data_IF_597251292796
#
_entry.id   IF_597251292796
#
_cell.length_a   1.000
_cell.length_b   1.000
_cell.length_c   1.000
_cell.angle_alpha   90.00
_cell.angle_beta   90.00
_cell.angle_gamma   90.00
#
_symmetry.space_group_name_H-M   'P 1'
#
loop_
_entity.id
_entity.type
_entity.pdbx_description
1 polymer ?
#
# COMPACT_ATOMS: atom_id res chain seq x y z
N UNK A 1 19.71 20.75 -4.25
CA UNK A 1 19.53 19.49 -3.00
C UNK A 1 17.80 19.24 -3.95
N UNK A 2 17.53 18.36 -4.41
CA UNK A 2 16.82 17.25 -4.90
C UNK A 2 15.21 16.92 -4.08
N UNK A 3 14.03 17.30 -4.92
CA UNK A 3 12.85 17.09 -4.18
C UNK A 3 13.10 16.66 -2.80
N UNK A 4 13.48 14.81 -3.83
CA UNK A 4 13.38 13.62 -2.60
C UNK A 4 14.49 14.30 -0.92
N UNK A 5 15.83 14.74 -1.46
CA UNK A 5 16.72 15.34 -0.58
C UNK A 5 16.35 16.12 1.10
N UNK A 6 14.97 17.45 -0.09
CA UNK A 6 14.54 17.83 0.93
C UNK A 6 13.55 17.26 2.20
N UNK A 7 12.78 16.37 0.92
CA UNK A 7 11.42 15.25 2.29
C UNK A 7 12.69 14.70 2.81
N UNK A 8 13.89 14.04 2.37
CA UNK A 8 14.13 13.02 3.27
C UNK A 8 14.45 13.85 4.68
N UNK A 9 15.18 15.24 4.44
CA UNK A 9 16.16 16.25 5.87
C UNK A 9 15.21 16.81 6.40
N UNK A 10 13.78 16.45 5.92
CA UNK A 10 11.87 17.06 6.84
C UNK A 10 12.03 15.77 7.97
N UNK A 11 11.59 14.73 7.26
CA UNK A 11 12.22 13.65 7.91
C UNK A 11 12.99 13.09 8.55
N UNK A 12 13.80 13.49 8.44
CA UNK A 12 14.94 13.24 9.29
C UNK A 12 14.59 13.95 10.61
N UNK A 13 14.46 15.56 10.75
CA UNK A 13 14.12 16.30 11.50
C UNK A 13 12.88 16.21 12.65
N UNK A 14 11.31 15.34 12.19
CA UNK A 14 10.30 15.23 12.97
C UNK A 14 10.65 13.54 13.47
N UNK A 15 12.08 12.78 13.18
CA UNK A 15 12.41 11.61 13.68
C UNK A 15 11.92 11.72 15.63
N UNK A 16 12.05 10.21 15.79
CA UNK A 16 11.70 10.28 17.05
C UNK A 16 13.12 8.89 17.36
N UNK A 17 13.03 8.93 18.53
CA UNK A 17 14.19 7.50 18.91
C UNK A 17 12.73 7.03 19.87
N UNK A 18 11.91 7.16 20.06
CA UNK A 18 11.04 6.26 20.89
C UNK A 18 10.26 5.99 19.58
N UNK A 19 10.27 6.07 18.08
CA UNK A 19 10.29 5.17 16.85
C UNK A 19 10.33 3.97 16.76
N UNK A 20 9.21 2.73 16.69
CA UNK A 20 9.42 1.64 16.44
C UNK A 20 9.66 1.02 15.10
N UNK A 21 10.91 1.37 14.88
CA UNK A 21 11.53 1.34 13.17
C UNK A 21 11.42 -0.04 12.51
N UNK A 22 10.32 -0.27 11.62
CA UNK A 22 10.65 -1.32 10.56
C UNK A 22 11.46 -1.21 9.69
N UNK A 23 12.61 -1.80 10.09
CA UNK A 23 13.87 -2.16 9.02
C UNK A 23 13.27 -2.72 7.64
N UNK A 24 13.88 -2.51 6.35
CA UNK A 24 13.66 -2.91 5.41
C UNK A 24 15.16 -3.37 5.59
N UNK A 25 15.10 -4.50 4.91
CA UNK A 25 16.05 -5.75 4.73
C UNK A 25 16.14 -6.30 3.55
N UNK A 26 16.98 -6.15 2.58
CA UNK A 26 17.48 -6.10 1.42
C UNK A 26 18.53 -7.76 1.16
N UNK A 27 17.82 -8.37 0.64
CA UNK A 27 18.26 -9.61 0.22
C UNK A 27 18.62 -10.03 -0.94
N UNK A 28 19.34 -10.42 -1.91
CA UNK A 28 19.76 -10.77 -3.57
C UNK A 28 19.29 -12.73 -3.53
N UNK A 29 18.18 -12.42 -4.12
CA UNK A 29 17.54 -14.11 -4.55
C UNK A 29 17.87 -14.54 -5.67
N UNK A 30 18.61 -15.76 -6.21
CA UNK A 30 18.38 -15.57 -7.27
C UNK A 30 17.04 -16.91 -7.55
N UNK A 31 16.20 -16.23 -8.53
CA UNK A 31 15.07 -16.54 -8.88
C UNK A 31 15.09 -17.96 -9.98
N UNK A 32 14.15 -19.35 -9.68
CA UNK A 32 14.20 -19.99 -10.79
C UNK A 32 14.40 -19.96 -12.07
N UNK A 33 14.25 -20.53 -13.26
CA UNK A 33 14.19 -20.52 -14.42
C UNK A 33 14.89 -19.21 -15.14
N UNK A 34 15.61 -18.97 -14.19
CA UNK A 34 16.73 -18.49 -15.30
C UNK A 34 16.12 -17.11 -15.30
N UNK A 35 15.13 -16.55 -14.28
CA UNK A 35 15.07 -15.11 -14.26
C UNK A 35 15.31 -14.18 -14.18
N UNK A 36 16.64 -14.16 -13.26
CA UNK A 36 17.67 -13.07 -12.81
C UNK A 36 17.32 -13.34 -11.39
N UNK A 37 17.72 -12.35 -10.80
CA UNK A 37 17.92 -11.83 -9.30
C UNK A 37 16.68 -10.91 -9.12
N UNK A 38 16.41 -11.45 -7.79
CA UNK A 38 15.13 -10.65 -6.82
C UNK A 38 15.78 -10.17 -6.05
N UNK A 39 16.05 -8.89 -5.72
CA UNK A 39 16.13 -7.49 -4.85
C UNK A 39 14.49 -7.84 -3.61
N UNK A 40 15.05 -8.63 -2.93
CA UNK A 40 14.15 -9.15 -2.02
C UNK A 40 13.99 -8.31 -0.76
N UNK A 41 12.94 -7.15 -0.56
CA UNK A 41 12.45 -6.00 0.65
C UNK A 41 12.08 -7.10 1.57
N UNK A 42 12.47 -7.70 2.75
CA UNK A 42 11.61 -7.97 3.89
C UNK A 42 11.41 -6.61 5.04
N UNK A 43 10.27 -6.32 5.34
CA UNK A 43 10.01 -5.76 5.93
C UNK A 43 9.81 -6.00 7.72
N UNK A 44 10.75 -5.62 8.83
CA UNK A 44 10.83 -6.28 10.04
C UNK A 44 11.09 -5.33 10.87
N UNK A 45 10.36 -5.36 11.99
CA UNK A 45 10.34 -3.74 12.89
C UNK A 45 11.46 -4.75 14.46
N UNK A 46 12.08 -6.12 14.57
CA UNK A 46 12.52 -6.69 15.10
C UNK A 46 11.80 -7.67 16.68
N UNK A 47 10.10 -7.35 16.10
CA UNK A 47 9.41 -7.66 17.44
C UNK A 47 9.12 -9.27 16.53
N UNK A 48 8.03 -9.68 17.54
CA UNK A 48 7.29 -11.23 17.50
C UNK A 48 6.06 -10.55 16.46
N UNK A 49 5.59 -11.86 15.81
CA UNK A 49 4.50 -11.74 15.04
C UNK A 49 2.74 -10.97 15.27
N UNK A 50 2.84 -10.97 16.67
CA UNK A 50 1.64 -10.11 18.01
C UNK A 50 1.94 -8.45 17.24
N UNK A 51 3.26 -8.20 17.19
CA UNK A 51 3.54 -6.54 16.98
C UNK A 51 3.67 -6.14 15.39
N UNK A 52 2.52 -5.40 14.68
CA UNK A 52 2.51 -5.47 13.49
C UNK A 52 4.11 -4.40 12.93
N UNK A 53 4.63 -4.86 12.08
CA UNK A 53 4.96 -3.55 11.44
C UNK A 53 4.27 -2.15 11.15
N UNK A 54 4.79 -0.83 11.48
CA UNK A 54 3.87 0.58 11.21
C UNK A 54 5.25 1.04 10.29
N UNK A 55 4.74 2.13 9.47
CA UNK A 55 5.59 2.64 8.77
C UNK A 55 5.59 4.44 9.78
N UNK A 56 6.90 4.86 10.45
CA UNK A 56 7.08 5.87 10.49
C UNK A 56 8.15 6.36 9.57
N UNK A 57 8.45 8.06 10.05
CA UNK A 57 9.41 8.82 9.54
C UNK A 57 10.70 7.81 8.93
N UNK A 58 11.39 6.96 10.43
CA UNK A 58 12.86 6.24 10.16
C UNK A 58 12.37 4.69 9.35
N UNK A 59 11.11 4.21 9.16
CA UNK A 59 11.06 3.18 8.46
C UNK A 59 10.31 3.83 7.03
N UNK A 60 10.34 4.60 6.60
CA UNK A 60 10.33 5.00 5.37
C UNK A 60 11.56 4.98 4.92
N UNK A 61 12.42 5.72 5.29
CA UNK A 61 13.83 6.50 5.25
C UNK A 61 14.44 5.12 4.82
N UNK A 62 14.08 3.93 5.40
CA UNK A 62 15.27 2.65 5.80
C UNK A 62 14.37 1.69 4.45
N UNK A 63 13.02 2.07 4.28
CA UNK A 63 12.62 1.55 2.75
C UNK A 63 13.38 2.26 1.60
N UNK A 64 12.94 3.57 1.90
CA UNK A 64 13.83 4.68 1.03
C UNK A 64 15.00 3.91 0.56
N UNK A 65 15.93 3.64 1.87
CA UNK A 65 17.58 3.39 1.31
C UNK A 65 17.23 2.01 0.35
N UNK A 66 16.77 1.02 1.40
CA UNK A 66 16.45 -0.36 0.42
C UNK A 66 16.35 -0.17 -0.82
N UNK A 67 15.15 0.15 -1.35
CA UNK A 67 14.77 0.61 -2.78
C UNK A 67 15.67 1.18 -3.47
N UNK A 68 15.98 1.78 -3.06
CA UNK A 68 17.60 2.73 -3.86
C UNK A 68 18.47 2.32 -4.39
N UNK A 69 18.91 1.20 -3.19
CA UNK A 69 20.41 0.31 -3.40
C UNK A 69 19.63 -1.25 -4.36
N UNK A 70 18.27 -1.84 -3.71
CA UNK A 70 18.12 -2.64 -5.04
C UNK A 70 18.13 -2.27 -7.18
N UNK A 71 17.61 -0.84 -6.97
CA UNK A 71 17.78 0.22 -8.06
C UNK A 71 18.99 0.10 -9.09
N UNK A 72 19.90 0.52 -7.65
CA UNK A 72 20.89 0.82 -8.15
C UNK A 72 21.93 -0.62 -8.47
N UNK A 73 21.96 -1.51 -8.11
CA UNK A 73 22.68 -2.62 -8.13
C UNK A 73 22.29 -3.59 -9.84
N UNK A 74 22.76 -3.76 -10.29
CA UNK A 74 22.87 -4.22 -11.81
C UNK A 74 22.93 -5.76 -11.67
N UNK A 75 22.68 -5.90 -10.97
CA UNK A 75 22.36 -7.42 -10.92
C UNK A 75 21.45 -7.64 -10.34
N UNK A 76 20.30 -7.39 -9.94
CA UNK A 76 19.19 -7.22 -9.42
C UNK A 76 18.26 -6.96 -10.80
N UNK A 77 17.17 -7.65 -10.98
CA UNK A 77 16.68 -7.87 -12.00
C UNK A 77 14.81 -7.26 -11.81
N UNK A 78 14.86 -7.61 -10.67
CA UNK A 78 13.22 -7.34 -10.21
C UNK A 78 13.49 -6.88 -8.84
N UNK A 79 12.24 -6.22 -8.20
CA UNK A 79 12.20 -5.96 -6.72
C UNK A 79 11.16 -6.49 -5.73
N UNK A 80 11.31 -7.48 -5.04
CA UNK A 80 10.30 -7.87 -4.12
C UNK A 80 10.13 -7.21 -2.58
N UNK A 81 8.84 -7.15 -2.41
CA UNK A 81 8.56 -6.55 -0.97
C UNK A 81 7.63 -7.90 -0.36
N UNK A 82 8.00 -7.81 0.99
CA UNK A 82 7.13 -8.90 1.82
C UNK A 82 7.83 -8.55 3.51
N UNK A 83 6.88 -8.86 4.39
CA UNK A 83 7.12 -8.91 5.54
C UNK A 83 7.48 -9.90 6.79
N UNK A 84 7.81 -9.69 7.40
CA UNK A 84 8.26 -11.06 8.65
C UNK A 84 6.93 -11.77 9.07
N UNK A 85 7.32 -12.86 9.26
CA UNK A 85 6.34 -14.04 9.26
C UNK A 85 4.81 -13.31 9.51
N UNK A 86 3.44 -13.42 8.77
CA UNK A 86 1.90 -13.24 8.95
C UNK A 86 1.60 -12.04 8.97
N UNK A 87 3.20 -11.30 9.05
CA UNK A 87 2.52 -9.13 8.51
C UNK A 87 3.17 -9.00 7.43
N UNK A 88 2.98 -8.28 6.63
CA UNK A 88 3.57 -7.45 5.84
C UNK A 88 3.40 -6.17 6.78
N UNK A 89 2.41 -5.47 6.52
CA UNK A 89 2.44 -4.34 7.77
C UNK A 89 0.80 -3.90 8.03
N UNK A 90 0.96 -2.99 9.22
CA UNK A 90 -0.20 -2.37 9.62
C UNK A 90 -0.58 -0.77 9.32
N UNK A 91 -0.06 0.02 8.16
CA UNK A 91 -0.06 1.37 8.50
C UNK A 91 1.11 2.27 8.34
N UNK A 92 0.52 3.66 8.89
CA UNK A 92 1.14 4.18 9.59
C UNK A 92 1.50 4.09 10.85
N UNK A 93 2.88 4.93 11.44
CA UNK A 93 2.81 4.70 13.24
C UNK A 93 2.28 6.22 13.70
N UNK A 94 0.76 6.09 13.60
CA UNK A 94 -0.15 7.29 13.88
C UNK A 94 0.71 8.13 15.65
N UNK A 95 1.29 7.26 16.29
CA UNK A 95 2.15 7.35 17.62
C UNK A 95 3.49 8.39 17.51
N UNK A 96 3.98 7.71 16.56
CA UNK A 96 5.22 9.03 16.17
C UNK A 96 4.94 9.96 14.98
N UNK A 97 3.94 9.95 14.31
CA UNK A 97 3.37 10.96 13.65
C UNK A 97 2.90 12.06 14.81
N UNK A 98 2.29 11.77 15.47
CA UNK A 98 1.77 12.85 16.39
C UNK A 98 2.27 13.34 17.63
N UNK A 99 3.78 13.11 17.39
CA UNK A 99 4.66 13.17 18.21
C UNK A 99 5.69 14.22 17.59
N UNK A 100 5.49 14.05 16.27
CA UNK A 100 6.28 15.00 15.10
C UNK A 100 6.11 16.38 15.29
N UNK A 101 4.74 17.23 15.25
CA UNK A 101 4.39 18.63 15.55
C UNK A 101 3.62 18.89 13.76
N UNK A 102 3.56 19.68 14.12
CA UNK A 102 2.34 20.71 12.49
C UNK A 102 2.75 19.77 11.54
N UNK A 103 3.68 20.15 11.16
CA UNK A 103 4.38 19.32 9.81
C UNK A 103 4.21 17.78 9.46
N UNK A 104 4.17 17.20 10.87
CA UNK A 104 4.23 15.75 10.66
C UNK A 104 3.78 14.86 9.60
N UNK A 105 2.63 15.16 9.49
CA UNK A 105 1.41 14.32 8.63
C UNK A 105 1.81 14.72 7.15
N UNK A 106 1.64 15.85 6.87
CA UNK A 106 1.94 16.23 5.79
C UNK A 106 3.98 15.85 5.08
N UNK A 107 4.51 15.91 6.05
CA UNK A 107 6.03 15.16 6.00
C UNK A 107 5.68 13.90 5.74
N UNK A 108 5.08 13.03 6.48
CA UNK A 108 4.96 11.49 6.50
C UNK A 108 4.19 11.04 5.15
N UNK A 109 2.97 12.08 4.60
CA UNK A 109 2.02 11.58 3.83
C UNK A 109 3.43 11.50 2.39
N UNK A 110 3.93 13.31 2.15
CA UNK A 110 4.69 12.70 1.23
C UNK A 110 5.49 12.23 0.68
N UNK A 111 6.17 11.86 1.78
CA UNK A 111 7.64 10.90 2.09
C UNK A 111 7.18 9.38 1.27
N UNK A 112 5.69 8.76 1.71
CA UNK A 112 5.47 7.69 1.86
C UNK A 112 4.98 7.08 0.37
N UNK A 113 4.00 7.99 0.13
CA UNK A 113 4.10 8.55 -1.36
C UNK A 113 5.53 8.18 -2.25
N UNK A 114 6.09 9.18 -1.80
CA UNK A 114 7.59 9.69 -2.81
C UNK A 114 8.50 7.81 -2.93
N UNK A 115 8.41 7.35 -1.33
CA UNK A 115 9.01 6.24 -1.08
C UNK A 115 8.23 4.80 -2.03
N UNK A 116 7.11 4.94 -2.23
CA UNK A 116 6.26 3.61 -2.61
C UNK A 116 6.33 3.20 -3.85
N UNK A 117 6.37 4.63 -4.59
CA UNK A 117 5.82 4.93 -6.11
C UNK A 117 6.91 4.53 -6.55
N UNK A 118 8.33 4.44 -6.35
CA UNK A 118 9.46 3.74 -7.04
C UNK A 118 9.40 2.23 -6.86
N UNK A 119 8.43 1.98 -5.98
CA UNK A 119 8.07 0.00 -6.25
C UNK A 119 7.69 -0.26 -8.09
N UNK A 120 6.79 0.57 -8.35
CA UNK A 120 6.26 0.85 -9.66
C UNK A 120 7.02 1.59 -11.09
N UNK A 121 8.10 2.65 -10.38
CA UNK A 121 8.28 3.51 -11.02
C UNK A 121 9.57 3.34 -11.11
N UNK A 122 10.67 2.61 -10.60
CA UNK A 122 12.08 2.28 -10.73
C UNK A 122 12.61 1.83 -11.94
N UNK A 123 11.62 1.26 -12.90
CA UNK A 123 12.42 0.69 -14.33
C UNK A 123 12.34 -0.53 -14.04
N UNK A 124 12.75 -1.08 -12.57
CA UNK A 124 12.44 -2.73 -12.54
C UNK A 124 11.28 -3.37 -12.25
N UNK A 125 10.64 -4.44 -12.85
CA UNK A 125 9.41 -5.19 -12.58
C UNK A 125 9.31 -5.63 -10.79
N UNK A 126 8.10 -5.61 -10.07
CA UNK A 126 8.30 -5.09 -8.91
C UNK A 126 6.65 -6.31 -8.50
N UNK A 127 7.03 -6.77 -7.07
CA UNK A 127 6.39 -7.90 -6.66
C UNK A 127 6.16 -7.46 -5.48
N UNK A 128 4.81 -7.46 -5.04
CA UNK A 128 4.43 -7.20 -3.55
C UNK A 128 3.91 -8.77 -2.87
N UNK A 129 4.55 -9.31 -2.18
CA UNK A 129 4.01 -10.75 -1.29
C UNK A 129 3.49 -10.26 -0.14
N UNK A 130 2.57 -10.45 0.21
CA UNK A 130 1.34 -10.22 1.14
C UNK A 130 1.45 -11.12 1.94
N UNK A 131 2.16 -11.47 2.61
CA UNK A 131 2.47 -12.95 3.07
C UNK A 131 1.45 -12.61 4.83
N UNK A 132 0.43 -12.14 4.58
CA UNK A 132 -0.39 -11.76 6.28
C UNK A 132 -1.29 -10.54 6.27
N UNK A 133 -0.96 -9.90 7.48
CA UNK A 133 -1.68 -8.89 7.64
C UNK A 133 -1.47 -7.91 6.88
N UNK A 134 -1.88 -6.88 6.22
CA UNK A 134 -1.56 -6.06 5.26
C UNK A 134 -2.95 -4.72 5.17
N UNK A 135 -2.79 -3.79 6.25
CA UNK A 135 -3.90 -2.65 6.66
C UNK A 135 -3.11 -1.30 5.93
N UNK A 136 -3.94 -0.56 5.49
CA UNK A 136 -3.84 0.99 5.53
C UNK A 136 -2.46 0.93 4.53
N UNK A 137 -1.75 2.10 4.78
CA UNK A 137 -0.29 1.76 4.23
C UNK A 137 0.33 0.62 4.20
N UNK A 138 0.26 -0.46 4.83
CA UNK A 138 0.72 -1.65 4.42
C UNK A 138 -0.17 -2.69 3.31
N UNK A 139 -1.34 -2.10 2.61
CA UNK A 139 -1.50 -2.90 2.17
C UNK A 139 -1.25 -1.47 0.58
N UNK A 140 -1.26 -0.34 0.56
CA UNK A 140 -0.85 0.56 -0.46
C UNK A 140 0.71 0.41 -0.42
N UNK A 141 1.52 0.01 -0.20
CA UNK A 141 3.02 -0.43 -0.16
C UNK A 141 3.23 -1.20 -1.68
N UNK A 142 2.03 -2.57 -1.12
CA UNK A 142 1.89 -3.68 -2.03
C UNK A 142 1.79 -3.38 -3.26
N UNK A 143 0.30 -2.22 -3.12
CA UNK A 143 -0.27 -1.87 -4.12
C UNK A 143 0.75 -0.82 -5.69
N UNK A 144 1.49 -0.46 -4.56
CA UNK A 144 2.55 0.51 -5.72
C UNK A 144 3.23 -0.82 -7.01
N UNK A 145 3.43 -1.70 -5.95
CA UNK A 145 4.28 -2.95 -7.02
C UNK A 145 3.10 -3.19 -8.42
N UNK A 146 4.02 -3.81 -9.41
CA UNK A 146 3.54 -4.00 -10.71
C UNK A 146 2.54 -5.38 -10.64
N UNK A 147 2.84 -6.44 -9.75
CA UNK A 147 2.32 -7.62 -9.91
C UNK A 147 2.35 -7.77 -8.20
N UNK A 148 1.17 -8.73 -7.26
CA UNK A 148 0.87 -9.01 -6.34
C UNK A 148 0.39 -10.55 -5.97
N UNK A 149 0.95 -11.05 -4.78
CA UNK A 149 0.49 -12.99 -4.60
C UNK A 149 -0.13 -12.15 -3.17
N UNK A 150 -0.95 -13.26 -2.38
CA UNK A 150 -1.66 -13.14 -1.53
C UNK A 150 -1.44 -14.14 -0.88
N UNK A 151 -1.04 -14.95 0.51
CA UNK A 151 -1.25 -15.74 1.02
C UNK A 151 -2.96 -15.73 1.75
N UNK A 152 -3.26 -17.43 1.18
CA UNK A 152 -4.81 -17.44 1.12
C UNK A 152 -5.38 -17.13 2.56
N UNK A 153 -4.82 -17.87 3.91
CA UNK A 153 -5.15 -17.42 5.07
C UNK A 153 -4.50 -16.23 5.64
N UNK A 154 -4.03 -15.23 4.73
CA UNK A 154 -3.97 -14.03 5.26
C UNK A 154 -5.23 -13.13 5.97
N UNK A 155 -4.66 -13.00 7.28
CA UNK A 155 -6.19 -12.37 8.40
C UNK A 155 -6.62 -11.87 8.49
N UNK A 156 -6.09 -10.00 7.93
CA UNK A 156 -6.95 -8.79 7.47
C UNK A 156 -5.75 -8.36 6.15
N UNK A 157 -6.29 -8.04 5.31
CA UNK A 157 -6.02 -7.03 4.65
C UNK A 157 -7.18 -6.14 3.78
N UNK A 158 -6.68 -4.42 3.93
CA UNK A 158 -8.32 -3.65 4.30
C UNK A 158 -7.42 -2.15 4.37
N UNK A 159 -8.48 -1.25 4.08
CA UNK A 159 -7.97 -0.03 4.09
C UNK A 159 -9.09 0.94 5.10
N UNK A 160 -8.60 1.41 6.53
CA UNK A 160 -9.56 1.13 7.65
C UNK A 160 -9.39 2.58 8.52
N UNK A 161 -8.48 3.67 7.55
CA UNK A 161 -8.40 4.71 7.45
C UNK A 161 -9.75 5.90 7.72
N UNK A 162 -10.60 5.23 7.08
CA UNK A 162 -11.84 6.51 8.03
C UNK A 162 -12.42 5.97 8.76
N UNK A 163 -12.16 4.87 9.53
CA UNK A 163 -12.91 4.57 10.76
C UNK A 163 -12.35 5.23 11.67
N UNK A 164 -11.02 5.14 11.35
CA UNK A 164 -9.62 6.37 12.23
C UNK A 164 -9.96 7.70 12.26
N UNK A 165 -11.01 8.53 11.42
CA UNK A 165 -10.90 10.17 11.03
C UNK A 165 -10.12 10.63 10.00
N UNK A 166 -9.42 9.14 9.20
CA UNK A 166 -8.42 9.42 8.03
C UNK A 166 -8.68 9.21 6.82
N UNK A 167 -7.79 9.32 5.56
CA UNK A 167 -7.83 8.30 4.11
C UNK A 167 -6.95 7.66 3.87
N UNK A 168 -7.07 6.82 3.31
CA UNK A 168 -5.82 6.20 2.29
C UNK A 168 -4.72 7.07 2.32
N UNK A 169 -3.28 7.40 2.35
CA UNK A 169 -3.19 8.53 2.19
C UNK A 169 -1.35 8.79 1.36
N UNK A 170 -1.52 6.81 1.13
CA UNK A 170 -0.25 6.45 0.33
C UNK A 170 -0.50 5.76 -0.70
N UNK A 171 -1.90 6.30 -1.47
CA UNK A 171 -1.94 6.01 -2.50
C UNK A 171 -3.62 4.96 -2.80
N UNK A 172 -3.88 4.47 -1.72
CA UNK A 172 -4.90 3.57 -2.09
C UNK A 172 -6.04 4.11 -2.15
N UNK A 173 -6.41 5.66 -2.17
CA UNK A 173 -7.52 5.88 -2.83
C UNK A 173 -7.51 6.32 -4.16
N UNK A 174 -6.22 5.97 -4.89
CA UNK A 174 -6.07 6.36 -6.15
C UNK A 174 -5.84 4.97 -6.99
N UNK A 175 -5.03 4.21 -5.99
CA UNK A 175 -4.77 2.82 -6.61
C UNK A 175 -5.55 1.84 -7.01
N UNK A 176 -6.80 2.10 -5.82
CA UNK A 176 -7.51 0.56 -5.99
C UNK A 176 -8.96 0.76 -6.54
N UNK A 177 -9.34 2.40 -6.70
CA UNK A 177 -10.31 2.06 -7.67
C UNK A 177 -9.69 2.06 -9.25
N UNK A 178 -8.28 2.64 -9.59
CA UNK A 178 -7.76 1.62 -10.27
C UNK A 178 -7.49 0.80 -11.24
N UNK A 179 -7.28 -0.08 -10.11
CA UNK A 179 -6.87 -1.47 -9.73
C UNK A 179 -8.27 -2.13 -10.19
N UNK A 180 -9.05 -2.33 -9.62
CA UNK A 180 -10.48 -2.80 -9.18
C UNK A 180 -11.80 -2.56 -9.62
N UNK A 181 -11.74 -1.31 -10.22
CA UNK A 181 -13.28 -0.48 -10.05
C UNK A 181 -13.81 -0.10 -9.24
N UNK A 182 -14.89 1.29 -8.98
CA UNK A 182 -15.07 2.01 -7.90
C UNK A 182 -16.09 1.53 -7.22
N UNK A 183 -16.98 0.23 -7.25
CA UNK A 183 -17.41 -0.22 -6.98
C UNK A 183 -16.80 -1.33 -5.42
N UNK A 184 -15.54 -1.47 -6.12
CA UNK A 184 -15.18 -2.62 -5.22
C UNK A 184 -13.99 -1.92 -4.15
N UNK A 185 -13.90 -0.65 -4.86
CA UNK A 185 -12.68 0.22 -4.02
C UNK A 185 -13.82 1.16 -3.02
N UNK A 186 -15.28 1.05 -2.87
CA UNK A 186 -15.81 1.71 -2.01
C UNK A 186 -16.21 0.54 -1.21
N UNK A 187 -16.32 -0.23 -1.93
CA UNK A 187 -16.34 -1.57 -0.22
C UNK A 187 -15.45 -1.37 0.51
N UNK A 188 -13.67 -1.52 -0.05
CA UNK A 188 -12.90 -1.58 0.50
C UNK A 188 -12.42 -0.23 1.93
N UNK A 189 -13.17 1.07 1.31
CA UNK A 189 -12.48 1.95 1.98
C UNK A 189 -13.33 2.77 2.62
N UNK A 190 -14.94 2.57 2.35
CA UNK A 190 -15.66 3.01 2.84
C UNK A 190 -16.73 2.07 3.67
N UNK A 191 -17.24 1.10 2.74
CA UNK A 191 -18.00 0.20 3.17
C UNK A 191 -17.74 -0.79 4.35
N UNK A 192 -16.28 -1.04 4.39
CA UNK A 192 -16.06 -2.92 5.16
C UNK A 192 -15.40 -1.55 6.62
N UNK A 193 -14.76 -0.53 6.72
CA UNK A 193 -14.50 0.08 7.69
C UNK A 193 -15.37 1.18 8.65
N UNK A 194 -16.45 1.80 7.91
CA UNK A 194 -17.49 2.13 8.73
C UNK A 194 -18.54 0.76 8.95
N UNK A 195 -18.53 -0.20 8.77
CA UNK A 195 -19.29 -1.67 9.04
C UNK A 195 -18.14 -2.51 10.22
N UNK A 196 -17.80 -1.71 10.94
CA UNK A 196 -17.10 -2.09 12.44
C UNK A 196 -15.57 -2.61 11.94
N UNK A 197 -14.93 -1.92 10.98
CA UNK A 197 -13.50 -1.99 10.87
C UNK A 197 -13.55 -3.07 10.17
N UNK A 198 -14.22 -4.02 9.28
CA UNK A 198 -14.11 -5.19 8.56
C UNK A 198 -12.99 -5.14 7.67
N UNK A 199 -12.34 -6.52 7.54
CA UNK A 199 -11.36 -6.50 6.46
C UNK A 199 -11.68 -7.97 6.02
N UNK A 200 -10.71 -7.80 4.51
CA UNK A 200 -10.92 -9.08 3.72
C UNK A 200 -9.86 -10.41 4.25
N UNK A 201 -9.87 -11.49 4.48
CA UNK A 201 -9.24 -11.84 4.47
C UNK A 201 -8.50 -12.73 2.70
N UNK A 202 -7.15 -13.43 2.90
CA UNK A 202 -6.36 -13.42 1.67
C UNK A 202 -7.12 -14.10 0.43
N UNK A 203 -7.96 -14.66 0.58
CA UNK A 203 -8.96 -15.53 -0.24
C UNK A 203 -9.89 -14.39 -1.04
N UNK A 204 -10.65 -13.34 0.02
CA UNK A 204 -11.60 -12.74 -0.01
C UNK A 204 -10.72 -11.43 -0.92
N UNK A 205 -9.60 -10.80 -0.10
CA UNK A 205 -8.58 -9.88 -1.43
C UNK A 205 -8.22 -10.35 -2.61
N UNK A 206 -7.97 -11.60 -2.96
CA UNK A 206 -7.75 -11.88 -4.37
C UNK A 206 -9.31 -11.99 -5.15
N UNK A 207 -10.06 -12.94 -4.72
CA UNK A 207 -11.52 -12.59 -5.48
C UNK A 207 -11.71 -11.48 -6.07
N UNK A 208 -11.50 -10.27 -5.06
CA UNK A 208 -11.71 -8.75 -5.29
C UNK A 208 -10.91 -8.93 -6.33
N UNK A 209 -9.67 -9.41 -6.60
CA UNK A 209 -8.83 -8.65 -7.49
C UNK A 209 -7.28 -7.67 -7.42
N UNK A 210 -7.44 -7.55 -5.97
CA UNK A 210 -6.44 -7.41 -5.41
C UNK A 210 -5.08 -7.17 -5.57
N UNK A 211 -5.25 -9.45 -5.77
CA UNK A 211 -4.14 -10.19 -5.73
C UNK A 211 -3.87 -10.49 -7.41
N UNK A 212 -3.10 -10.92 -8.11
CA UNK A 212 -2.57 -11.47 -9.19
C UNK A 212 -3.08 -13.47 -9.26
N UNK A 213 -2.18 -13.69 -8.06
CA UNK A 213 -2.36 -14.63 -7.20
C UNK A 213 -2.52 -14.58 -5.96
N UNK A 214 -3.17 -15.95 -5.32
CA UNK A 214 -3.05 -16.93 -4.32
C UNK A 214 -2.41 -17.92 -4.46
N UNK A 215 -1.60 -17.92 -3.20
CA UNK A 215 -1.31 -19.50 -2.62
C UNK A 215 -1.54 -19.29 -1.13
N UNK A 216 -0.76 -21.10 -0.65
CA UNK A 216 -1.07 -21.82 0.53
C UNK A 216 0.03 -21.08 1.46
N UNK A 217 -0.38 -20.59 3.03
CA UNK A 217 0.83 -19.91 3.88
C UNK A 217 1.64 -20.94 4.06
N UNK A 218 1.55 -22.30 3.49
CA UNK A 218 2.94 -23.09 3.57
C UNK A 218 3.85 -23.35 3.12
N UNK A 219 3.92 -22.66 1.64
CA UNK A 219 5.40 -22.58 0.90
C UNK A 219 4.97 -21.33 0.35
N UNK A 220 4.00 -20.73 1.08
CA UNK A 220 3.86 -18.96 0.00
C UNK A 220 4.78 -18.30 -0.48
N UNK A 221 6.10 -17.97 0.16
CA UNK A 221 6.82 -17.49 -0.60
C UNK A 221 7.70 -17.84 -1.93
N UNK A 222 8.11 -19.00 -1.75
CA UNK A 222 7.87 -20.10 -2.61
C UNK A 222 7.52 -20.02 -3.44
N UNK A 223 6.49 -20.38 -3.79
CA UNK A 223 4.95 -20.25 -4.75
C UNK A 223 5.01 -18.67 -5.50
N UNK A 224 5.17 -17.80 -4.48
CA UNK A 224 5.41 -16.56 -5.23
C UNK A 224 6.56 -15.77 -6.21
N UNK A 225 7.51 -16.54 -5.52
CA UNK A 225 8.45 -16.14 -6.53
C UNK A 225 9.11 -17.26 -7.55
N UNK A 226 8.61 -18.56 -7.53
CA UNK A 226 8.01 -19.14 -8.34
C UNK A 226 7.29 -18.66 -10.02
N UNK A 227 6.25 -17.62 -9.08
CA UNK A 227 5.20 -16.82 -9.97
C UNK A 227 6.00 -16.10 -10.62
N UNK A 228 6.47 -15.25 -9.73
CA UNK A 228 7.30 -14.41 -10.21
C UNK A 228 8.49 -14.61 -11.24
N UNK A 229 9.42 -15.59 -10.94
CA UNK A 229 9.75 -15.84 -12.35
C UNK A 229 9.17 -16.45 -13.15
N UNK A 230 7.73 -17.24 -13.27
CA UNK A 230 7.18 -17.23 -14.43
C UNK A 230 6.41 -16.22 -14.85
N UNK A 231 6.42 -15.15 -14.40
CA UNK A 231 5.82 -13.78 -15.02
C UNK A 231 6.85 -13.07 -15.66
N UNK A 232 7.99 -12.66 -15.05
CA UNK A 232 9.86 -12.02 -15.90
C UNK A 232 9.80 -13.12 -16.78
N UNK A 233 9.66 -14.71 -16.79
CA UNK A 233 10.37 -15.31 -18.32
C UNK A 233 9.05 -15.37 -19.66
N UNK A 234 7.67 -14.80 -18.87
CA UNK A 234 6.78 -14.88 -20.56
C UNK A 234 5.97 -16.25 -19.90
N UNK A 235 6.10 -16.88 -19.09
CA UNK A 235 5.55 -18.14 -19.01
C UNK A 235 4.23 -18.15 -18.24
N UNK A 236 4.19 -17.09 -17.06
CA UNK A 236 2.82 -16.40 -16.86
C UNK A 236 2.30 -15.43 -17.33
N UNK A 237 1.31 -15.66 -17.64
CA UNK A 237 0.63 -13.94 -18.04
C UNK A 237 -0.20 -13.76 -17.21
N UNK A 238 -0.54 -12.49 -16.73
CA UNK A 238 -1.15 -12.10 -15.87
C UNK A 238 -2.38 -10.68 -16.98
N UNK A 239 -3.45 -11.06 -16.50
CA UNK A 239 -4.83 -10.43 -17.26
C UNK A 239 -5.77 -9.92 -15.95
N UNK A 240 -5.65 -8.33 -16.55
CA UNK A 240 -6.55 -8.10 -15.22
C UNK A 240 -8.17 -7.29 -16.32
N UNK A 241 -9.22 -6.79 -15.76
CA UNK A 241 -9.85 -6.93 -15.84
C UNK A 241 -10.39 -5.43 -16.28
N UNK A 242 -10.69 -4.66 -17.14
CA UNK A 242 -10.57 -3.67 -17.53
C UNK A 242 -11.15 -2.94 -16.68
N UNK A 243 -11.11 -1.47 -16.02
CA UNK A 243 -12.00 -0.95 -15.35
C UNK A 243 -13.34 0.08 -15.66
N UNK A 244 -14.65 -0.29 -15.79
CA UNK A 244 -15.59 0.70 -16.13
C UNK A 244 -15.61 1.71 -15.75
N UNK A 245 -15.30 2.92 -16.26
CA UNK A 245 -14.77 4.59 -15.64
C UNK A 245 -16.41 5.05 -16.22
N UNK A 246 -17.35 3.94 -16.54
CA UNK A 246 -19.06 4.66 -17.09
C UNK A 246 -19.39 4.46 -16.26
N UNK A 247 -21.09 3.97 -16.43
CA UNK A 247 -21.84 4.25 -15.58
C UNK A 247 -21.77 3.28 -14.09
N UNK A 248 -20.71 2.31 -14.11
CA UNK A 248 -20.61 1.55 -13.11
C UNK A 248 -20.00 2.34 -12.21
N UNK A 249 -19.02 3.34 -12.23
CA UNK A 249 -18.64 4.17 -10.75
C UNK A 249 -19.53 5.24 -10.81
N UNK A 250 -20.53 5.80 -11.87
CA UNK A 250 -21.44 6.92 -11.34
C UNK A 250 -22.16 5.93 -10.26
N UNK A 251 -22.59 4.95 -10.77
CA UNK A 251 -23.49 3.43 -9.41
C UNK A 251 -22.92 3.51 -8.55
N UNK A 252 -21.48 2.97 -8.40
CA UNK A 252 -20.43 3.31 -7.45
C UNK A 252 -20.61 4.45 -6.58
N UNK A 253 -20.32 5.18 -7.07
CA UNK A 253 -20.50 6.90 -6.16
C UNK A 253 -21.60 6.97 -5.69
N UNK A 254 -22.65 6.79 -6.07
CA UNK A 254 -24.11 6.99 -5.33
C UNK A 254 -24.17 5.58 -4.19
N UNK A 255 -23.43 5.37 -4.17
CA UNK A 255 -23.80 4.10 -3.03
C UNK A 255 -22.81 4.50 -2.03
N UNK A 256 -21.54 5.17 -2.44
CA UNK A 256 -20.60 5.45 -1.74
C UNK A 256 -21.59 6.41 -0.59
N UNK A 257 -22.08 7.47 -1.39
CA UNK A 257 -23.00 8.72 -0.45
C UNK A 257 -23.85 7.90 0.27
N UNK A 258 -25.01 6.87 -0.30
CA UNK A 258 -25.67 6.31 1.03
C UNK A 258 -24.66 5.37 2.19
N UNK A 259 -23.72 5.23 1.61
CA UNK A 259 -23.17 4.49 2.81
C UNK A 259 -22.80 5.56 3.94
N UNK A 260 -22.59 6.55 3.49
CA UNK A 260 -21.69 7.67 4.03
C UNK A 260 -22.65 8.16 5.16
N UNK A 261 -23.91 8.61 4.51
CA UNK A 261 -24.90 8.92 4.78
C UNK A 261 -25.86 8.18 6.20
N UNK A 262 -25.87 6.49 5.81
CA UNK A 262 -26.62 5.86 6.47
C UNK A 262 -25.61 5.46 7.90
N UNK A 263 -24.28 5.32 7.84
CA UNK A 263 -23.09 5.01 8.80
C UNK A 263 -22.74 6.24 9.51
N UNK A 264 -22.95 7.57 9.00
CA UNK A 264 -22.38 8.33 9.14
C UNK A 264 -23.18 9.73 10.04
N UNK A 265 -24.31 9.24 8.97
CA UNK A 265 -25.83 10.24 9.26
C UNK A 265 -24.86 12.13 8.55
N UNK A 266 -23.52 11.58 8.05
CA UNK A 266 -22.76 13.02 7.41
C UNK A 266 -22.01 13.71 7.95
N UNK A 267 -21.82 13.13 9.28
CA UNK A 267 -21.13 13.77 10.33
C UNK A 267 -19.34 13.19 9.98
N UNK A 268 -18.46 12.08 9.30
CA UNK A 268 -17.45 11.93 8.85
C UNK A 268 -16.94 12.72 8.04
N UNK A 269 -15.91 14.06 8.22
CA UNK A 269 -15.52 14.48 7.30
C UNK A 269 -14.38 13.48 6.29
N UNK A 270 -13.80 12.81 6.88
CA UNK A 270 -13.00 11.87 6.29
C UNK A 270 -13.52 10.46 5.23
N UNK A 271 -14.96 10.55 5.57
CA UNK A 271 -15.74 9.13 4.76
C UNK A 271 -16.04 10.08 3.47
N UNK A 272 -16.81 11.38 4.12
CA UNK A 272 -16.45 12.56 2.51
C UNK A 272 -15.87 12.50 1.39
N UNK A 273 -14.40 12.52 1.99
CA UNK A 273 -13.34 13.70 1.80
C UNK A 273 -12.72 11.81 1.05
N UNK A 274 -13.17 10.94 1.35
CA UNK A 274 -12.61 9.73 0.68
C UNK A 274 -13.48 9.13 -0.80
N UNK A 275 -14.77 9.21 -0.29
CA UNK A 275 -15.65 9.61 -1.78
C UNK A 275 -15.56 10.86 -3.05
N UNK A 276 -14.90 11.87 -2.08
CA UNK A 276 -14.20 13.03 -3.91
C UNK A 276 -13.22 12.08 -4.36
N UNK A 277 -12.11 11.70 -3.16
CA UNK A 277 -11.14 11.49 -3.80
C UNK A 277 -11.17 10.11 -5.15
N UNK A 278 -12.09 9.42 -4.59
CA UNK A 278 -12.42 7.78 -5.62
C UNK A 278 -13.28 8.46 -6.86
N UNK A 279 -14.62 9.36 -6.08
CA UNK A 279 -14.70 9.96 -7.72
C UNK A 279 -13.38 11.04 -8.42
N UNK A 280 -12.55 11.68 -7.56
CA UNK A 280 -11.67 12.47 -8.97
C UNK A 280 -10.40 11.44 -9.18
N UNK A 281 -9.75 9.84 -8.39
CA UNK A 281 -9.50 9.06 -9.54
C UNK A 281 -10.22 8.73 -11.01
N UNK A 282 -11.02 8.73 -11.09
CA UNK A 282 -11.83 8.48 -11.86
C UNK A 282 -11.32 9.30 -13.75
N UNK A 283 -10.74 10.15 -13.53
CA UNK A 283 -10.21 10.94 -14.64
C UNK A 283 -8.84 11.50 -14.10
N UNK A 284 -8.14 11.28 -12.86
CA UNK A 284 -6.79 12.14 -12.76
C UNK A 284 -5.99 11.03 -13.22
N UNK A 285 -4.51 11.58 -13.23
CA UNK A 285 -3.60 10.80 -13.78
C UNK A 285 -3.03 10.82 -11.75
N UNK A 286 -1.81 9.70 -12.32
CA UNK A 286 -1.40 9.16 -10.82
C UNK A 286 -0.31 10.52 -10.14
N UNK A 287 0.21 11.35 -10.56
CA UNK A 287 0.52 12.49 -10.02
C UNK A 287 -0.63 13.26 -9.20
N UNK A 288 -1.51 13.88 -10.03
CA UNK A 288 -3.16 14.31 -9.71
C UNK A 288 -3.28 13.71 -8.47
N UNK A 289 -3.70 12.57 -8.61
CA UNK A 289 -4.47 11.53 -7.61
C UNK A 289 -3.70 11.73 -6.34
N UNK A 290 -2.19 11.29 -6.11
CA UNK A 290 -1.42 11.38 -5.01
C UNK A 290 -1.40 12.96 -4.60
N UNK A 291 -1.00 13.81 -5.34
CA UNK A 291 -1.38 15.37 -4.68
C UNK A 291 -3.08 15.29 -4.24
N UNK A 292 -3.59 14.73 -4.64
CA UNK A 292 -5.10 15.15 -4.02
C UNK A 292 -4.78 14.49 -2.43
N UNK A 293 -4.70 13.19 -2.44
CA UNK A 293 -4.36 12.83 -0.83
C UNK A 293 -3.76 13.59 -0.09
N UNK A 294 -2.55 13.45 -0.56
CA UNK A 294 -1.60 14.49 0.26
C UNK A 294 -2.28 15.99 0.86
N UNK A 295 -3.02 16.61 0.03
CA UNK A 295 -4.07 18.03 0.46
C UNK A 295 -5.06 17.34 1.77
N UNK A 296 -5.66 16.13 1.28
CA UNK A 296 -6.99 15.71 2.09
C UNK A 296 -6.42 15.67 3.05
N UNK A 297 -5.49 14.97 3.72
CA UNK A 297 -4.59 14.80 5.03
C UNK A 297 -4.04 16.21 5.56
N UNK A 298 -3.81 16.72 5.31
CA UNK A 298 -3.57 18.13 5.39
C UNK A 298 -4.31 19.02 6.09
N UNK A 299 -5.57 18.77 5.07
CA UNK A 299 -6.84 19.50 5.39
C UNK A 299 -7.38 18.73 6.68
N UNK A 300 -7.60 17.50 7.23
CA UNK A 300 -7.55 17.01 8.30
C UNK A 300 -6.98 17.39 8.62
N UNK A 301 -5.73 17.45 9.23
CA UNK A 301 -4.66 17.36 10.24
C UNK A 301 -4.72 18.82 10.38
N UNK A 302 -5.52 19.90 10.60
CA UNK A 302 -5.90 21.25 11.12
C UNK A 302 -7.09 21.31 11.95
#
# INVERSE_FOLDING_TARGET
MSAMDSLVARAEAISSDAERVTEAKLRKVTLPLGAGVLGLITLDNGEDHTKPNTFGPRGLLSLNAAIDAALADDEVTALGITGKPFILAAGADLTSIAGGGPDAVRTVAELGHAVFRKLGEGGKPSFGFVNGLALGGGLEVALHCDYRTVMDSAPALGLPEVMLGLIPGWGGAWLVPNLVGADKAVTLILENPLSQGRTLGGQAAFALGLADACFSGADYLEQSMLWAAGVLTGSVTVDRPEVDRGEAWDAALARAEEIVASKTGGASPAARRAVELVAAARTADLDAGFAAEDQALDDMSK
#
